data_IF_916519140768
#
_entry.id   IF_916519140768
#
_cell.length_a   1.000
_cell.length_b   1.000
_cell.length_c   1.000
_cell.angle_alpha   90.00
_cell.angle_beta   90.00
_cell.angle_gamma   90.00
#
_symmetry.space_group_name_H-M   'P 1'
#
loop_
_entity.id
_entity.type
_entity.pdbx_description
1 polymer ?
#
# COMPACT_ATOMS: atom_id res chain seq x y z
N UNK A 1 10.50 -6.93 -5.95
CA UNK A 1 11.14 -5.53 -7.06
C UNK A 1 12.74 -5.57 -7.58
N UNK A 2 13.34 -5.00 -6.33
CA UNK A 2 14.70 -5.18 -7.46
C UNK A 2 14.94 -6.12 -7.50
N UNK A 3 15.19 -7.56 -6.51
CA UNK A 3 15.87 -9.10 -7.08
C UNK A 3 15.09 -9.46 -8.47
N UNK A 4 14.07 -9.09 -8.69
CA UNK A 4 13.57 -9.65 -9.66
C UNK A 4 13.72 -8.45 -10.74
N UNK A 5 14.00 -7.49 -10.52
CA UNK A 5 15.06 -6.71 -11.89
C UNK A 5 16.00 -6.99 -12.23
N UNK A 6 16.89 -7.33 -11.46
CA UNK A 6 18.39 -7.25 -11.28
C UNK A 6 18.82 -8.96 -11.86
N UNK A 7 17.86 -10.05 -11.55
CA UNK A 7 17.67 -11.13 -11.17
C UNK A 7 18.51 -11.43 -9.94
N UNK A 8 18.22 -11.16 -8.91
CA UNK A 8 18.88 -11.96 -7.80
C UNK A 8 17.95 -12.97 -7.57
N UNK A 9 18.71 -13.78 -6.31
CA UNK A 9 18.03 -15.21 -6.21
C UNK A 9 16.83 -14.67 -4.92
N UNK A 10 17.29 -14.03 -4.39
CA UNK A 10 16.50 -13.40 -2.90
C UNK A 10 16.79 -12.43 -2.82
N UNK A 11 15.19 -11.67 -2.49
CA UNK A 11 14.86 -9.83 -1.95
C UNK A 11 15.85 -9.87 -1.07
N UNK A 12 16.13 -10.55 -0.07
CA UNK A 12 17.45 -11.07 1.30
C UNK A 12 18.51 -10.55 0.33
N UNK A 13 19.21 -10.85 -0.73
CA UNK A 13 20.25 -10.32 -0.96
C UNK A 13 20.14 -8.62 -1.21
N UNK A 14 19.00 -7.81 -1.18
CA UNK A 14 18.96 -6.38 -1.28
C UNK A 14 18.67 -5.67 -0.15
N UNK A 15 19.63 -4.92 0.28
CA UNK A 15 19.75 -4.06 1.57
C UNK A 15 18.43 -3.05 1.13
N UNK A 16 17.63 -2.06 1.88
CA UNK A 16 16.65 -0.99 1.60
C UNK A 16 17.65 -0.04 2.69
N UNK A 17 17.60 0.95 2.19
CA UNK A 17 18.16 2.09 3.79
C UNK A 17 16.80 2.24 3.68
N UNK A 18 16.00 2.40 4.57
CA UNK A 18 14.52 2.94 5.05
C UNK A 18 14.46 4.19 5.95
N UNK A 19 15.43 4.67 6.18
CA UNK A 19 15.60 5.78 6.75
C UNK A 19 15.97 6.90 5.89
N UNK A 20 14.91 8.02 5.60
CA UNK A 20 14.84 8.73 4.42
C UNK A 20 15.60 9.70 4.93
N UNK A 21 16.99 9.62 4.74
CA UNK A 21 18.02 10.27 5.30
C UNK A 21 18.26 11.63 3.69
N UNK A 22 17.91 12.91 3.64
CA UNK A 22 18.16 13.58 2.98
C UNK A 22 19.79 14.17 2.58
N UNK A 23 20.79 13.60 3.71
CA UNK A 23 21.68 13.60 2.83
C UNK A 23 22.71 12.49 1.98
N UNK A 24 21.54 11.49 2.35
CA UNK A 24 22.07 9.83 1.17
C UNK A 24 21.17 9.57 0.36
N UNK A 25 19.69 9.71 0.64
CA UNK A 25 18.80 9.32 -0.14
C UNK A 25 18.59 9.94 -1.71
N UNK A 26 18.25 10.12 -2.85
CA UNK A 26 18.13 10.86 -4.02
C UNK A 26 16.77 11.24 -3.96
N UNK A 27 16.65 12.80 -3.85
CA UNK A 27 15.22 13.25 -3.80
C UNK A 27 13.99 12.98 -4.35
N UNK A 28 13.21 12.62 -3.55
CA UNK A 28 11.66 12.16 -4.14
C UNK A 28 10.46 12.99 -3.31
N UNK A 29 9.23 13.21 -4.20
CA UNK A 29 8.59 13.86 -3.76
C UNK A 29 7.72 13.58 -2.21
N UNK A 30 8.23 11.81 -1.58
CA UNK A 30 7.59 11.65 -0.40
C UNK A 30 6.45 11.07 -0.44
N UNK A 31 5.56 10.34 0.66
CA UNK A 31 4.89 9.14 0.60
C UNK A 31 3.47 9.45 1.11
N UNK A 32 2.52 9.78 0.18
CA UNK A 32 1.00 10.06 0.28
C UNK A 32 0.27 9.78 -0.81
N UNK A 33 -1.03 9.91 -0.95
CA UNK A 33 -1.45 9.60 -1.85
C UNK A 33 -1.57 8.26 -2.60
N UNK A 34 -1.23 7.67 -1.82
CA UNK A 34 -1.08 5.98 -1.42
C UNK A 34 -0.08 5.58 -3.16
N UNK A 35 0.75 6.40 -3.83
CA UNK A 35 1.57 7.07 -4.87
C UNK A 35 2.36 6.18 -4.83
N UNK A 36 2.89 5.39 -3.25
CA UNK A 36 4.89 5.07 -3.36
C UNK A 36 4.50 3.83 -4.40
N UNK A 37 3.70 2.48 -4.33
CA UNK A 37 4.57 1.39 -5.07
C UNK A 37 4.51 1.77 -6.76
N UNK A 38 3.00 2.45 -7.26
CA UNK A 38 3.55 2.43 -8.34
C UNK A 38 4.32 3.30 -9.14
N UNK A 39 4.63 5.00 -8.21
CA UNK A 39 5.99 5.70 -8.57
C UNK A 39 7.23 4.95 -8.86
N UNK A 40 7.42 4.47 -7.55
CA UNK A 40 9.09 4.03 -7.11
C UNK A 40 8.78 2.92 -7.88
N UNK A 41 7.85 2.21 -8.01
CA UNK A 41 7.97 0.93 -9.14
C UNK A 41 8.98 1.24 -10.75
N UNK A 42 8.60 2.54 -11.34
CA UNK A 42 9.07 2.83 -12.77
C UNK A 42 10.72 3.26 -12.39
N UNK A 43 11.30 4.33 -11.00
CA UNK A 43 12.25 4.44 -10.82
C UNK A 43 13.15 3.15 -10.72
N UNK A 44 12.42 2.07 -9.56
CA UNK A 44 13.17 0.69 -9.65
C UNK A 44 13.21 -0.28 -10.45
N UNK A 45 12.53 -0.52 -11.84
CA UNK A 45 12.33 -1.40 -12.71
C UNK A 45 13.92 -0.21 -14.04
N UNK A 46 13.76 0.92 -14.14
CA UNK A 46 14.64 1.75 -14.79
C UNK A 46 16.10 1.44 -14.05
N UNK A 47 16.10 1.98 -12.81
CA UNK A 47 17.34 1.63 -12.21
C UNK A 47 18.31 0.72 -12.14
N UNK A 48 17.45 -0.10 -11.98
CA UNK A 48 17.62 -1.92 -11.28
C UNK A 48 17.76 -2.43 -13.33
N UNK A 49 17.73 -2.47 -14.13
CA UNK A 49 17.90 -2.14 -15.66
C UNK A 49 19.24 -1.68 -16.37
N UNK A 50 19.53 -0.64 -15.71
CA UNK A 50 20.91 0.07 -15.84
C UNK A 50 21.74 -0.64 -14.79
N UNK A 51 21.54 -0.67 -14.20
CA UNK A 51 22.72 -1.59 -12.96
C UNK A 51 22.70 -2.88 -13.78
N UNK A 52 21.58 -3.78 -14.18
CA UNK A 52 21.93 -5.20 -14.73
C UNK A 52 22.92 -5.13 -15.89
N UNK A 53 22.31 -3.71 -16.71
CA UNK A 53 23.73 -3.54 -18.10
C UNK A 53 25.08 -3.18 -17.61
N UNK A 54 25.02 -2.03 -16.67
CA UNK A 54 26.62 -1.68 -16.19
C UNK A 54 26.80 -3.61 -15.89
N UNK A 55 26.35 -4.44 -14.71
CA UNK A 55 26.90 -5.58 -14.08
C UNK A 55 27.54 -6.53 -15.64
N UNK A 56 26.38 -6.75 -16.87
CA UNK A 56 26.75 -7.40 -18.57
C UNK A 56 28.08 -6.96 -18.85
N UNK A 57 27.97 -5.21 -19.16
CA UNK A 57 29.23 -4.53 -19.94
C UNK A 57 30.54 -5.44 -19.25
N UNK A 58 30.75 -5.22 -17.46
CA UNK A 58 31.76 -5.49 -17.27
C UNK A 58 31.75 -7.40 -17.26
N UNK A 59 30.92 -7.91 -16.94
CA UNK A 59 31.07 -9.35 -17.18
C UNK A 59 31.43 -9.90 -18.83
N UNK A 60 31.15 -8.63 -20.01
CA UNK A 60 31.61 -8.92 -21.20
C UNK A 60 33.14 -9.32 -20.62
N UNK A 61 34.57 -8.64 -20.49
CA UNK A 61 35.61 -8.48 -20.22
C UNK A 61 35.98 -10.04 -19.37
N UNK A 62 35.22 -10.90 -18.59
CA UNK A 62 35.58 -11.44 -17.78
C UNK A 62 35.14 -12.82 -18.65
N UNK A 63 33.96 -12.91 -19.00
CA UNK A 63 33.47 -13.93 -20.13
C UNK A 63 33.42 -14.16 -21.30
N UNK A 64 33.98 -13.44 -22.02
CA UNK A 64 34.48 -13.24 -23.05
C UNK A 64 33.07 -13.08 -24.25
N UNK A 65 31.62 -12.88 -23.60
CA UNK A 65 30.42 -12.52 -24.60
C UNK A 65 30.20 -11.60 -23.98
N UNK A 66 29.24 -11.51 -25.75
CA UNK A 66 28.70 -10.30 -25.67
C UNK A 66 27.01 -9.92 -25.12
N UNK A 67 26.76 -8.48 -24.49
CA UNK A 67 25.90 -8.17 -23.09
C UNK A 67 24.81 -9.07 -24.07
N UNK A 68 24.23 -8.83 -25.00
CA UNK A 68 23.40 -9.52 -25.60
C UNK A 68 23.22 -11.41 -25.94
N UNK A 69 24.16 -11.57 -25.59
CA UNK A 69 24.02 -13.29 -25.15
C UNK A 69 24.58 -13.53 -23.31
N UNK A 70 23.85 -13.05 -22.78
CA UNK A 70 23.91 -12.80 -21.16
C UNK A 70 22.77 -12.40 -20.86
N UNK A 71 22.60 -12.96 -19.95
CA UNK A 71 21.51 -12.48 -18.36
C UNK A 71 21.71 -12.87 -17.21
N UNK A 72 21.17 -12.51 -16.01
CA UNK A 72 21.50 -12.46 -14.42
C UNK A 72 20.01 -13.53 -14.43
N UNK A 73 20.24 -14.64 -13.77
CA UNK A 73 19.39 -15.53 -13.22
C UNK A 73 19.86 -15.81 -11.87
N UNK A 74 19.11 -16.03 -10.72
CA UNK A 74 19.27 -17.06 -9.02
C UNK A 74 20.71 -15.90 -8.93
N UNK A 75 21.16 -15.27 -9.36
CA UNK A 75 22.23 -14.64 -8.63
C UNK A 75 23.83 -14.92 -9.70
N UNK A 76 23.20 -15.35 -10.30
CA UNK A 76 24.30 -16.01 -11.59
C UNK A 76 23.91 -15.15 -12.95
N UNK A 77 25.49 -14.81 -13.51
CA UNK A 77 25.55 -14.58 -15.38
C UNK A 77 25.39 -15.32 -15.89
N UNK A 78 24.24 -16.13 -17.02
CA UNK A 78 24.45 -17.04 -17.28
C UNK A 78 23.84 -16.72 -19.12
N UNK A 79 24.26 -17.80 -19.92
CA UNK A 79 24.35 -17.47 -21.46
C UNK A 79 22.99 -17.75 -21.85
N UNK A 80 22.07 -16.39 -22.08
CA UNK A 80 20.79 -16.62 -22.41
C UNK A 80 20.50 -17.61 -23.89
N UNK A 81 21.30 -18.24 -24.18
CA UNK A 81 21.26 -19.50 -25.17
C UNK A 81 20.84 -20.85 -24.80
N UNK A 82 21.53 -21.13 -24.06
CA UNK A 82 21.36 -22.51 -23.32
C UNK A 82 21.39 -22.43 -21.65
N UNK A 83 21.13 -20.75 -20.98
CA UNK A 83 20.96 -21.49 -19.33
C UNK A 83 22.22 -21.32 -18.56
N UNK A 84 23.64 -21.83 -19.23
CA UNK A 84 24.65 -22.12 -18.82
C UNK A 84 25.23 -21.00 -17.88
N UNK A 85 25.55 -21.33 -16.62
CA UNK A 85 26.41 -20.14 -15.95
C UNK A 85 27.85 -20.37 -16.04
N UNK A 86 27.96 -19.11 -16.25
CA UNK A 86 29.32 -18.31 -16.99
C UNK A 86 29.70 -17.86 -15.91
N UNK A 87 29.23 -16.93 -14.65
CA UNK A 87 29.90 -17.32 -13.36
C UNK A 87 29.27 -16.36 -12.36
N UNK A 88 29.38 -16.89 -11.21
CA UNK A 88 28.26 -15.86 -9.78
C UNK A 88 28.49 -14.24 -10.12
N UNK A 89 27.52 -13.79 -9.36
CA UNK A 89 27.51 -12.11 -9.20
C UNK A 89 28.91 -12.07 -8.40
N UNK A 90 28.64 -12.64 -6.77
CA UNK A 90 29.58 -12.44 -6.14
C UNK A 90 31.03 -12.32 -6.55
N UNK A 91 31.67 -13.52 -7.72
CA UNK A 91 32.93 -13.39 -8.25
C UNK A 91 33.19 -12.59 -8.84
N UNK A 92 32.20 -11.40 -9.74
CA UNK A 92 32.22 -10.50 -10.48
C UNK A 92 32.16 -9.48 -9.71
N UNK A 93 31.12 -9.37 -8.71
CA UNK A 93 31.44 -7.93 -7.61
C UNK A 93 33.01 -7.91 -6.75
N UNK A 94 33.27 -9.04 -6.82
CA UNK A 94 34.80 -9.43 -5.85
C UNK A 94 36.05 -9.17 -6.55
N UNK A 95 36.08 -9.48 -8.35
CA UNK A 95 36.72 -9.01 -9.59
C UNK A 95 36.63 -7.24 -9.87
N UNK A 96 35.38 -6.74 -9.45
CA UNK A 96 35.36 -5.63 -10.09
C UNK A 96 36.19 -4.34 -9.44
N UNK A 97 35.97 -5.12 -7.76
CA UNK A 97 36.77 -4.42 -6.67
C UNK A 97 38.14 -4.53 -6.97
N UNK A 98 38.47 -5.61 -7.12
CA UNK A 98 40.20 -6.11 -6.66
C UNK A 98 41.13 -6.03 -8.25
N UNK A 99 40.34 -5.71 -9.29
CA UNK A 99 41.16 -6.26 -10.62
C UNK A 99 42.01 -4.44 -10.55
N UNK A 100 43.30 -5.14 -10.37
CA UNK A 100 44.32 -4.31 -10.69
C UNK A 100 44.30 -2.91 -11.76
N UNK A 101 43.99 -4.03 -13.55
CA UNK A 101 43.94 -2.81 -14.08
C UNK A 101 42.47 -2.05 -14.96
N UNK A 102 41.35 -3.13 -14.40
CA UNK A 102 39.93 -2.21 -14.29
C UNK A 102 39.62 -2.23 -12.99
N UNK A 103 39.56 -1.58 -11.67
CA UNK A 103 38.68 -1.55 -10.65
C UNK A 103 37.60 -0.46 -10.80
N UNK A 104 36.46 -0.86 -10.36
CA UNK A 104 35.33 -0.34 -11.01
C UNK A 104 34.05 -0.30 -9.75
N UNK A 105 33.12 0.78 -9.34
CA UNK A 105 32.36 0.44 -8.27
C UNK A 105 30.85 0.67 -9.14
N UNK A 106 30.24 -0.83 -9.64
CA UNK A 106 29.03 -0.59 -10.25
C UNK A 106 27.54 -0.06 -9.17
N UNK A 107 27.44 1.27 -9.98
CA UNK A 107 26.28 1.63 -9.80
C UNK A 107 25.35 1.94 -10.70
N UNK A 108 23.98 2.25 -10.29
CA UNK A 108 23.17 2.85 -11.54
C UNK A 108 22.56 3.81 -10.16
N UNK A 109 22.21 5.30 -10.78
CA UNK A 109 21.22 6.32 -10.21
C UNK A 109 20.30 7.01 -11.85
N UNK A 110 18.86 6.73 -11.41
CA UNK A 110 18.47 7.69 -12.71
C UNK A 110 16.62 7.98 -11.86
N UNK A 111 16.41 9.07 -12.78
CA UNK A 111 15.14 9.68 -11.94
C UNK A 111 14.09 9.22 -13.13
N UNK A 112 12.44 9.06 -12.70
CA UNK A 112 11.54 8.97 -13.72
C UNK A 112 10.62 10.11 -13.23
N UNK A 113 10.03 10.35 -14.27
CA UNK A 113 8.88 10.68 -14.26
C UNK A 113 7.28 10.36 -14.51
N UNK A 114 6.61 10.17 -13.98
CA UNK A 114 5.59 9.42 -14.22
C UNK A 114 4.66 10.63 -14.83
N UNK A 115 3.86 10.04 -15.25
CA UNK A 115 3.02 11.22 -16.74
C UNK A 115 1.10 10.31 -16.21
N UNK A 116 1.02 9.16 -16.20
CA UNK A 116 -0.07 8.29 -16.00
C UNK A 116 -0.37 8.01 -14.42
N UNK A 117 -1.45 7.49 -14.27
CA UNK A 117 -2.08 7.48 -12.34
C UNK A 117 -2.42 6.07 -13.01
N UNK A 118 -2.48 5.34 -12.20
CA UNK A 118 -3.47 3.78 -11.74
C UNK A 118 -4.96 4.14 -11.53
N UNK A 119 -5.56 3.73 -11.59
CA UNK A 119 -7.36 3.64 -10.55
C UNK A 119 -7.02 2.03 -10.37
N UNK A 120 -7.47 2.58 -8.43
CA UNK A 120 -7.51 1.54 -7.70
C UNK A 120 -9.18 1.22 -7.42
N UNK A 121 -9.66 0.25 -7.49
CA UNK A 121 -11.23 0.06 -7.05
C UNK A 121 -11.05 -0.72 -5.79
N UNK A 122 -12.48 -0.28 -4.92
CA UNK A 122 -12.84 -1.56 -4.10
C UNK A 122 -14.09 -1.03 -3.43
N UNK A 123 -14.19 -1.80 -3.00
CA UNK A 123 -16.12 -2.15 -2.18
C UNK A 123 -15.55 -2.59 -0.33
N UNK A 124 -16.67 -2.39 0.02
CA UNK A 124 -16.80 -2.50 1.42
C UNK A 124 -18.18 -3.50 1.63
N UNK A 125 -18.69 -4.32 1.86
CA UNK A 125 -19.79 -4.86 2.60
C UNK A 125 -20.20 -4.85 3.67
N UNK A 126 -20.59 -4.42 4.46
CA UNK A 126 -21.35 -4.57 5.93
C UNK A 126 -22.23 -5.22 6.43
N UNK A 127 -22.65 -6.15 7.32
CA UNK A 127 -23.75 -6.51 8.48
C UNK A 127 -23.62 -5.28 9.44
N UNK A 128 -24.98 -5.15 10.10
CA UNK A 128 -25.06 -4.40 11.34
C UNK A 128 -26.39 -4.66 11.69
N UNK A 129 -26.44 -4.68 13.17
CA UNK A 129 -27.61 -5.10 14.18
C UNK A 129 -27.73 -3.32 14.31
N UNK A 130 -28.85 -2.88 14.00
CA UNK A 130 -29.59 -1.45 14.85
C UNK A 130 -30.34 -1.88 15.97
N UNK A 131 -30.33 -1.66 17.10
CA UNK A 131 -30.86 -1.22 18.46
C UNK A 131 -31.38 -0.20 18.15
N UNK A 132 -32.83 0.09 17.88
CA UNK A 132 -33.66 1.35 17.72
C UNK A 132 -33.65 1.90 19.10
N UNK A 133 -34.16 1.49 20.37
CA UNK A 133 -34.14 2.16 21.55
C UNK A 133 -33.20 2.48 21.89
N UNK A 134 -32.08 1.93 22.07
CA UNK A 134 -30.59 2.06 23.00
C UNK A 134 -30.02 3.54 21.74
N UNK A 135 -29.95 3.60 20.48
CA UNK A 135 -29.49 4.02 19.26
C UNK A 135 -28.43 3.84 18.93
N UNK A 136 -27.81 1.91 19.30
CA UNK A 136 -26.54 1.78 18.94
C UNK A 136 -26.31 0.89 17.83
N UNK A 137 -25.53 0.73 16.82
CA UNK A 137 -25.02 0.23 15.61
C UNK A 137 -24.08 -0.87 16.12
N UNK A 138 -24.17 -2.16 15.91
CA UNK A 138 -23.50 -3.18 16.30
C UNK A 138 -22.73 -3.75 14.89
N UNK A 139 -21.36 -3.61 14.47
CA UNK A 139 -21.15 -4.42 13.47
C UNK A 139 -20.98 -5.78 13.19
N UNK A 140 -21.60 -6.59 12.80
CA UNK A 140 -21.47 -8.03 13.03
C UNK A 140 -20.94 -8.51 11.85
N UNK A 141 -20.57 -8.32 10.82
CA UNK A 141 -19.43 -8.50 9.79
C UNK A 141 -19.18 -7.61 8.62
N UNK A 142 -18.33 -7.51 8.36
CA UNK A 142 -17.72 -6.22 6.94
C UNK A 142 -16.16 -7.28 6.34
N UNK A 143 -17.15 -6.91 5.29
CA UNK A 143 -15.47 -7.57 3.77
C UNK A 143 -15.55 -6.15 2.66
N UNK A 144 -13.98 -6.39 3.15
CA UNK A 144 -13.59 -5.02 1.89
C UNK A 144 -12.65 -6.06 0.73
N UNK A 145 -13.21 -5.89 -0.35
CA UNK A 145 -12.55 -6.05 -1.41
C UNK A 145 -12.00 -5.15 -2.25
N UNK A 146 -10.23 -5.71 -2.87
CA UNK A 146 -9.71 -4.23 -3.36
C UNK A 146 -9.01 -5.13 -4.42
N UNK A 147 -9.10 -3.94 -5.73
CA UNK A 147 -8.39 -4.08 -6.83
C UNK A 147 -7.65 -3.30 -6.67
N UNK A 148 -6.29 -4.14 -6.39
CA UNK A 148 -4.68 -3.44 -6.13
C UNK A 148 -3.63 -3.47 -7.46
N UNK A 149 -4.22 -4.23 -8.18
CA UNK A 149 -3.10 -4.77 -9.58
C UNK A 149 -2.22 -6.13 -8.94
N UNK A 150 -1.26 -5.92 -9.28
CA UNK A 150 -0.66 -7.30 -8.99
C UNK A 150 -0.09 -7.09 -7.33
N UNK A 151 -0.34 -8.06 -6.28
CA UNK A 151 0.12 -7.93 -4.88
C UNK A 151 1.72 -8.13 -5.41
N UNK A 152 2.63 -7.06 -3.96
CA UNK A 152 3.90 -7.57 -3.90
C UNK A 152 4.13 -8.49 -2.82
N UNK A 153 3.70 -8.06 -1.87
CA UNK A 153 3.69 -8.41 -0.51
C UNK A 153 2.39 -9.03 -0.21
N UNK A 154 1.07 -10.25 -0.24
CA UNK A 154 0.40 -10.38 0.28
C UNK A 154 -0.51 -9.78 1.64
N UNK A 155 0.64 -10.40 2.27
CA UNK A 155 0.05 -10.08 4.25
C UNK A 155 0.39 -9.05 4.58
N UNK A 156 1.39 -7.98 3.78
CA UNK A 156 1.28 -6.27 3.85
C UNK A 156 0.48 -5.78 3.28
N UNK A 157 -0.35 -6.27 1.84
CA UNK A 157 -1.07 -5.83 1.68
C UNK A 157 -2.98 -6.21 2.76
N UNK A 158 -3.00 -7.32 3.12
CA UNK A 158 -3.97 -7.71 3.92
C UNK A 158 -3.77 -6.68 5.80
N UNK A 159 -2.58 -6.61 5.88
CA UNK A 159 -2.41 -5.68 7.27
C UNK A 159 -2.67 -4.23 6.62
N UNK A 160 -2.96 -4.05 5.35
CA UNK A 160 -2.91 -2.64 5.53
C UNK A 160 -4.47 -2.35 4.97
N UNK A 161 -5.19 -3.36 4.93
CA UNK A 161 -6.94 -3.63 4.10
C UNK A 161 -7.43 -3.55 5.56
N UNK A 162 -6.68 -4.29 7.01
CA UNK A 162 -7.17 -4.20 7.91
C UNK A 162 -7.09 -2.97 9.09
N UNK A 163 -5.82 -2.40 8.67
CA UNK A 163 -5.42 -1.23 9.17
C UNK A 163 -6.63 0.33 8.77
N UNK A 164 -6.79 -0.21 7.41
CA UNK A 164 -7.60 0.86 6.91
C UNK A 164 -9.20 0.61 6.85
N UNK A 165 -9.83 -0.98 7.30
CA UNK A 165 -10.99 -0.98 7.68
C UNK A 165 -11.52 -0.24 9.07
N UNK A 166 -10.05 -0.59 10.00
CA UNK A 166 -10.30 -0.34 11.30
C UNK A 166 -10.43 1.98 11.24
N UNK A 167 -9.38 1.99 10.62
CA UNK A 167 -9.68 3.73 10.70
C UNK A 167 -10.85 4.18 10.11
N UNK A 168 -11.68 3.68 8.71
CA UNK A 168 -13.19 3.51 8.21
C UNK A 168 -14.07 3.08 9.44
N UNK A 169 -14.03 2.23 10.44
CA UNK A 169 -15.15 2.04 11.57
C UNK A 169 -15.02 3.10 12.53
N UNK A 170 -13.79 3.78 12.71
CA UNK A 170 -13.64 4.60 14.11
C UNK A 170 -14.49 5.98 13.06
N UNK A 171 -13.61 6.36 11.88
CA UNK A 171 -14.40 7.17 11.28
C UNK A 171 -15.96 7.38 11.10
N UNK A 172 -16.51 6.27 10.63
CA UNK A 172 -17.98 5.86 10.72
C UNK A 172 -19.14 6.37 11.89
N UNK A 173 -18.05 5.47 13.49
CA UNK A 173 -18.85 5.71 13.85
C UNK A 173 -18.53 6.12 15.06
N UNK A 174 -17.60 6.66 15.65
CA UNK A 174 -17.16 7.36 16.72
C UNK A 174 -16.37 8.28 16.74
N UNK A 175 -15.22 8.55 15.77
CA UNK A 175 -14.34 9.68 15.84
C UNK A 175 -14.63 11.04 15.27
N UNK A 176 -14.83 12.16 15.87
CA UNK A 176 -15.10 13.52 15.49
C UNK A 176 -14.27 14.38 16.11
N UNK A 177 -13.49 15.14 15.93
CA UNK A 177 -12.84 16.58 16.61
C UNK A 177 -14.04 17.50 16.78
N UNK A 178 -14.40 17.65 17.95
CA UNK A 178 -15.22 19.41 18.54
C UNK A 178 -13.98 20.55 19.13
N UNK A 179 -14.99 21.45 18.32
CA UNK A 179 -14.56 22.71 18.57
C UNK A 179 -15.24 23.69 19.45
N UNK A 180 -14.51 24.22 20.42
CA UNK A 180 -15.48 25.29 20.44
C UNK A 180 -15.29 26.47 19.98
N UNK A 181 -16.97 27.15 19.84
CA UNK A 181 -17.52 27.70 19.06
C UNK A 181 -16.69 29.45 19.23
N UNK A 182 -16.69 30.00 20.30
CA UNK A 182 -16.17 31.37 20.21
C UNK A 182 -14.75 31.27 20.24
N UNK A 183 -13.78 30.25 21.07
CA UNK A 183 -12.73 30.12 20.82
C UNK A 183 -11.92 29.58 19.75
N UNK A 184 -12.64 28.79 19.06
CA UNK A 184 -11.81 27.76 18.29
C UNK A 184 -11.46 26.56 18.60
N UNK A 185 -10.81 26.64 19.98
CA UNK A 185 -10.37 25.74 20.68
C UNK A 185 -10.73 24.44 20.22
N UNK A 186 -9.88 22.79 20.11
CA UNK A 186 -10.46 21.64 19.95
C UNK A 186 -10.70 21.22 21.78
N UNK A 187 -11.98 20.91 21.64
CA UNK A 187 -12.07 20.32 22.63
C UNK A 187 -11.99 18.78 23.37
N UNK A 188 -11.64 18.23 22.65
CA UNK A 188 -10.88 16.76 22.60
C UNK A 188 -9.81 16.31 22.22
N UNK A 189 -8.88 17.16 22.83
CA UNK A 189 -7.54 16.77 21.75
C UNK A 189 -7.25 15.97 22.94
N UNK A 190 -7.69 15.02 22.98
CA UNK A 190 -7.01 13.52 24.23
C UNK A 190 -7.85 12.41 23.97
N UNK A 191 -7.09 11.36 24.19
CA UNK A 191 -7.78 9.76 23.86
C UNK A 191 -8.80 9.60 24.47
N UNK A 192 -9.20 9.96 25.58
CA UNK A 192 -10.52 9.79 26.66
C UNK A 192 -11.29 10.45 25.59
N UNK A 193 -11.41 11.29 24.99
CA UNK A 193 -12.74 11.84 24.73
C UNK A 193 -12.43 11.74 22.89
N UNK A 194 -11.62 12.40 22.57
CA UNK A 194 -11.72 11.91 20.83
C UNK A 194 -11.51 9.74 20.91
N UNK A 195 -12.52 9.70 20.84
CA UNK A 195 -13.23 8.01 20.59
C UNK A 195 -12.58 7.05 19.58
N UNK A 196 -11.12 6.51 19.67
CA UNK A 196 -10.34 6.03 18.81
C UNK A 196 -11.34 4.53 19.12
N UNK A 197 -11.76 3.78 18.15
CA UNK A 197 -11.86 2.28 18.45
C UNK A 197 -10.78 1.43 18.79
N UNK A 198 -11.55 0.36 19.76
CA UNK A 198 -10.68 -0.79 20.23
C UNK A 198 -11.01 -2.15 19.35
N UNK A 199 -10.17 -3.06 20.12
CA UNK A 199 -10.47 -4.90 19.07
C UNK A 199 -11.87 -4.92 19.55
N UNK A 200 -12.00 -4.60 20.61
CA UNK A 200 -13.73 -4.90 20.73
C UNK A 200 -14.86 -4.07 20.30
N UNK A 201 -14.21 -3.13 19.67
CA UNK A 201 -15.44 -2.11 18.57
C UNK A 201 -15.13 -2.51 17.02
N UNK A 202 -14.63 -3.93 16.77
CA UNK A 202 -14.40 -4.42 15.12
C UNK A 202 -14.95 -6.07 15.41
N UNK A 203 -15.46 -6.41 14.71
CA UNK A 203 -15.86 -7.78 14.26
C UNK A 203 -14.35 -8.43 13.16
N UNK A 204 -14.50 -9.76 12.75
CA UNK A 204 -13.87 -10.19 11.87
C UNK A 204 -13.57 -9.22 11.04
N UNK A 205 -12.53 -8.83 10.72
CA UNK A 205 -12.22 -7.89 9.37
C UNK A 205 -11.30 -8.42 8.21
N UNK A 206 -12.37 -8.87 7.28
CA UNK A 206 -12.25 -10.16 6.19
C UNK A 206 -11.51 -8.47 5.07
N UNK A 207 -10.37 -9.14 4.56
CA UNK A 207 -9.69 -8.63 3.38
C UNK A 207 -9.69 -9.81 2.50
N UNK A 208 -10.51 -8.78 1.12
CA UNK A 208 -10.51 -9.56 -0.78
C UNK A 208 -9.71 -8.87 -1.34
N UNK A 209 -8.79 -9.46 -2.00
CA UNK A 209 -8.31 -9.22 -3.66
C UNK A 209 -8.24 -9.36 -5.15
N UNK A 210 -8.74 -8.34 -5.59
CA UNK A 210 -8.67 -9.00 -6.99
C UNK A 210 -7.76 -8.60 -7.87
N UNK A 211 -6.33 -9.04 -8.65
CA UNK A 211 -5.35 -8.95 -8.87
C UNK A 211 -5.96 -8.84 -10.83
N UNK A 212 -5.92 -7.42 -10.89
CA UNK A 212 -6.07 -6.86 -12.37
C UNK A 212 -5.22 -5.62 -12.33
N UNK A 213 -3.57 -6.30 -12.88
CA UNK A 213 -2.29 -5.82 -13.74
C UNK A 213 -2.90 -4.26 -14.06
N UNK A 214 -2.38 -3.67 -13.76
CA UNK A 214 -2.34 -2.03 -14.37
C UNK A 214 -1.23 -2.25 -14.94
N UNK A 215 -1.65 -2.16 -16.99
CA UNK A 215 -0.85 -2.07 -18.13
C UNK A 215 -0.04 -0.76 -17.61
N UNK A 216 -0.46 0.37 -17.25
CA UNK A 216 0.69 1.55 -17.28
C UNK A 216 1.79 0.85 -16.38
N UNK A 217 1.80 0.37 -15.11
CA UNK A 217 2.22 0.42 -14.02
C UNK A 217 3.83 -0.62 -14.18
N UNK A 218 4.72 -0.30 -13.68
CA UNK A 218 6.06 -1.30 -14.43
C UNK A 218 6.00 -2.77 -13.72
N UNK A 219 5.04 -2.87 -12.89
CA UNK A 219 5.12 -4.29 -11.96
C UNK A 219 3.50 -4.75 -11.54
N UNK A 220 2.49 -4.02 -13.06
CA UNK A 220 1.38 -4.36 -13.12
C UNK A 220 0.34 -4.24 -11.12
N UNK A 221 1.00 -3.34 -10.37
CA UNK A 221 0.35 -2.66 -9.15
C UNK A 221 -0.13 -1.55 -9.44
N UNK A 222 -1.03 -1.32 -8.60
CA UNK A 222 -1.71 -0.24 -8.06
C UNK A 222 -1.74 0.27 -6.73
N UNK A 223 -2.29 1.44 -6.31
CA UNK A 223 -2.66 1.80 -5.03
C UNK A 223 -3.58 1.32 -4.12
N UNK A 224 -2.90 1.14 -3.12
CA UNK A 224 -3.48 0.11 -1.82
C UNK A 224 -3.68 0.76 -0.48
N UNK A 225 -2.76 1.99 0.11
CA UNK A 225 -2.90 2.52 1.29
C UNK A 225 -3.80 3.21 1.90
N UNK A 226 -4.53 4.54 1.22
CA UNK A 226 -6.03 5.02 1.33
C UNK A 226 -7.16 4.05 0.63
N UNK A 227 -7.30 3.34 -0.43
CA UNK A 227 -8.89 2.81 -0.43
C UNK A 227 -9.53 1.98 0.36
N UNK A 228 -8.34 1.59 1.66
CA UNK A 228 -9.66 0.68 2.29
C UNK A 228 -10.27 1.14 3.28
N UNK A 229 -9.52 2.65 3.36
CA UNK A 229 -10.32 3.50 4.52
C UNK A 229 -11.27 4.27 3.75
N UNK A 230 -11.75 4.40 2.69
CA UNK A 230 -12.62 5.06 2.03
C UNK A 230 -13.91 4.64 1.88
N UNK A 231 -14.18 3.45 1.76
CA UNK A 231 -15.62 2.86 1.64
C UNK A 231 -15.72 2.33 2.85
N UNK A 232 -15.57 2.08 4.29
CA UNK A 232 -16.43 1.34 5.08
C UNK A 232 -17.28 2.09 5.55
N UNK A 233 -16.75 3.99 6.00
CA UNK A 233 -18.35 4.36 6.69
C UNK A 233 -19.60 4.51 6.27
N UNK A 234 -19.61 4.97 4.18
CA UNK A 234 -20.31 4.65 3.43
C UNK A 234 -21.09 3.19 3.66
N UNK A 235 -20.57 2.70 3.54
CA UNK A 235 -21.28 0.96 3.77
C UNK A 235 -22.26 1.04 4.91
N UNK A 236 -21.43 1.08 6.12
CA UNK A 236 -22.27 1.58 7.49
C UNK A 236 -23.24 2.23 7.13
N UNK A 237 -23.29 3.64 6.38
CA UNK A 237 -24.57 4.48 6.49
C UNK A 237 -25.60 3.64 5.78
N UNK A 238 -24.75 3.13 4.39
CA UNK A 238 -25.73 2.49 3.95
C UNK A 238 -26.61 1.32 4.32
N UNK A 239 -25.61 0.10 5.07
CA UNK A 239 -26.94 -0.58 5.88
C UNK A 239 -27.59 -0.20 7.07
N UNK A 240 -27.19 0.98 7.82
CA UNK A 240 -28.22 1.39 8.70
C UNK A 240 -29.71 2.37 7.81
N UNK A 241 -29.35 2.74 6.61
CA UNK A 241 -30.37 2.70 5.77
C UNK A 241 -31.42 2.38 5.53
N UNK A 242 -30.51 1.05 4.80
CA UNK A 242 -31.38 -0.12 4.40
C UNK A 242 -31.89 -1.23 5.87
N UNK A 243 -31.29 -1.20 6.89
CA UNK A 243 -32.03 -1.66 8.19
C UNK A 243 -33.26 -1.43 8.78
N UNK A 244 -33.33 0.40 8.79
CA UNK A 244 -34.16 1.47 9.53
C UNK A 244 -35.28 2.19 8.35
N UNK A 245 -34.71 2.41 7.25
CA UNK A 245 -35.23 3.26 6.50
C UNK A 245 -35.08 4.94 6.73
N UNK A 246 -34.27 4.90 7.45
CA UNK A 246 -33.36 6.47 8.29
C UNK A 246 -32.66 6.65 7.39
N UNK A 247 -32.37 7.91 6.54
CA UNK A 247 -31.05 8.60 5.52
C UNK A 247 -30.22 9.24 7.05
N UNK A 248 -28.88 9.19 7.00
CA UNK A 248 -27.55 9.46 8.12
C UNK A 248 -27.04 10.24 7.16
N UNK A 249 -26.80 11.41 7.31
CA UNK A 249 -25.98 12.09 6.39
C UNK A 249 -24.44 12.73 7.07
N UNK A 250 -24.68 12.39 7.83
CA UNK A 250 -23.41 13.01 9.13
C UNK A 250 -22.49 11.74 9.66
N UNK A 251 -21.06 12.08 9.89
CA UNK A 251 -20.45 11.48 10.68
C UNK A 251 -20.03 12.25 12.01
N UNK A 252 -19.90 11.33 13.05
CA UNK A 252 -19.81 9.94 13.39
C UNK A 252 -21.57 9.31 13.53
N UNK A 253 -21.90 8.28 13.25
CA UNK A 253 -22.97 7.67 12.80
C UNK A 253 -23.15 7.21 14.91
N UNK A 254 -22.73 7.98 15.64
CA UNK A 254 -23.27 7.73 17.13
C UNK A 254 -24.70 7.59 17.87
N UNK A 255 -24.24 7.22 19.18
CA UNK A 255 -25.78 7.18 19.84
C UNK A 255 -26.44 8.61 19.62
N UNK A 256 -25.81 10.04 19.50
CA UNK A 256 -26.27 11.08 19.78
C UNK A 256 -26.83 11.26 18.64
N UNK A 257 -26.16 11.01 17.27
CA UNK A 257 -26.80 11.61 16.04
C UNK A 257 -27.77 10.59 15.96
N UNK A 258 -27.61 8.92 16.18
CA UNK A 258 -28.74 8.41 16.04
C UNK A 258 -29.88 8.64 16.72
N UNK A 259 -29.98 9.34 17.74
CA UNK A 259 -31.21 9.44 18.37
C UNK A 259 -32.25 10.27 17.60
N UNK A 260 -31.23 11.55 17.68
CA UNK A 260 -32.02 12.67 16.79
C UNK A 260 -33.29 12.20 15.58
N UNK A 261 -32.18 11.65 14.80
CA UNK A 261 -32.48 11.19 13.44
C UNK A 261 -33.69 10.51 13.94
N UNK A 262 -33.28 9.03 14.30
CA UNK A 262 -34.62 8.28 14.90
C UNK A 262 -35.67 8.83 15.58
N UNK A 263 -35.53 9.88 16.14
CA UNK A 263 -36.78 10.57 16.86
C UNK A 263 -37.52 11.58 15.44
N UNK A 264 -36.89 12.18 14.77
CA UNK A 264 -37.04 12.78 14.02
C UNK A 264 -38.06 12.15 12.64
N UNK A 265 -37.60 10.83 12.45
CA UNK A 265 -38.41 10.20 11.99
C UNK A 265 -39.36 9.10 12.29
N UNK A 266 -39.66 9.39 13.39
CA UNK A 266 -40.62 8.24 14.34
C UNK A 266 -40.74 7.27 14.78
N UNK A 267 -39.18 6.96 15.09
CA UNK A 267 -38.44 5.40 15.24
C UNK A 267 -38.59 5.28 16.31
N UNK A 268 -38.42 6.76 17.05
CA UNK A 268 -38.31 6.78 18.71
C UNK A 268 -40.01 7.96 19.38
N UNK A 269 -40.68 6.75 19.76
CA UNK A 269 -41.99 7.71 20.03
C UNK A 269 -41.98 7.70 22.07
N UNK A 270 -41.78 8.83 22.50
CA UNK A 270 -41.98 9.28 23.88
C UNK A 270 -43.41 8.30 24.89
#
# INVERSE_FOLDING_TARGET
MTADVVGLKSYKDVHVVSCQDTDITPTGLGAYASRQTYTAGFSIRQTGLLLKEKILQYATDLTRQAVYNMDIVDGNIIRSTDGKALMSLKELAMTAQYNAAKSEHITAESTFTIRNNAYSFGCTFVDIEVDIPMCKVTLRDIVNVHDCGKLINPALAEAQVHGGMSMAIGYGMGEQLLFDEKTGKPLNNNLLDYKLSTIMDHPHLEAQFIENAEPTSAFGTKALGEPPACSGAPAIRNAILNATGVAIDQNPMNAHILFKRFSEEGLIQD
#
